data_IF_782342754334
#
_entry.id   IF_782342754334
#
_cell.length_a   1.000
_cell.length_b   1.000
_cell.length_c   1.000
_cell.angle_alpha   90.00
_cell.angle_beta   90.00
_cell.angle_gamma   90.00
#
_symmetry.space_group_name_H-M   'P 1'
#
loop_
_entity.id
_entity.type
_entity.pdbx_description
1 polymer ?
#
# COMPACT_ATOMS: atom_id res chain seq x y z
N UNK A 1 35.55 -26.61 -11.89
CA UNK A 1 34.42 -26.78 -10.88
C UNK A 1 34.41 -25.06 -10.44
N UNK A 2 35.88 -24.90 -10.01
CA UNK A 2 36.36 -23.56 -9.01
C UNK A 2 35.23 -22.60 -9.91
N UNK A 3 35.42 -22.06 -11.06
CA UNK A 3 35.43 -20.96 -11.88
C UNK A 3 33.37 -20.93 -11.73
N UNK A 4 32.76 -22.06 -11.56
CA UNK A 4 31.47 -22.25 -11.94
C UNK A 4 30.76 -21.66 -10.45
N UNK A 5 31.74 -22.27 -9.38
CA UNK A 5 31.34 -21.61 -8.44
C UNK A 5 31.47 -20.00 -7.84
N UNK A 6 32.56 -19.82 -8.67
CA UNK A 6 32.63 -18.18 -8.79
C UNK A 6 31.83 -17.41 -9.51
N UNK A 7 31.19 -18.04 -10.25
CA UNK A 7 30.07 -16.76 -10.81
C UNK A 7 28.77 -17.03 -10.28
N UNK A 8 28.73 -18.26 -9.45
CA UNK A 8 27.30 -18.20 -8.58
C UNK A 8 27.68 -17.24 -7.76
N UNK A 9 28.83 -17.13 -6.83
CA UNK A 9 29.16 -16.01 -6.10
C UNK A 9 28.74 -14.83 -6.12
N UNK A 10 29.41 -14.49 -7.76
CA UNK A 10 29.41 -13.58 -8.09
C UNK A 10 28.21 -12.45 -8.59
N UNK A 11 26.77 -13.65 -8.55
CA UNK A 11 25.92 -13.05 -8.80
C UNK A 11 25.06 -12.92 -7.53
N UNK A 12 25.46 -13.22 -6.58
CA UNK A 12 25.23 -13.25 -4.96
C UNK A 12 25.55 -12.43 -4.36
N UNK A 13 26.55 -11.74 -5.06
CA UNK A 13 26.88 -10.10 -4.48
C UNK A 13 26.56 -9.10 -5.30
N UNK A 14 25.64 -9.00 -6.09
CA UNK A 14 24.87 -8.50 -7.11
C UNK A 14 24.65 -7.60 -5.90
N UNK A 15 24.30 -6.32 -6.11
CA UNK A 15 23.57 -4.96 -5.47
C UNK A 15 22.20 -5.80 -4.55
N UNK A 16 21.97 -5.20 -3.62
CA UNK A 16 20.82 -5.61 -2.97
C UNK A 16 19.52 -4.74 -3.64
N UNK A 17 18.35 -4.83 -3.10
CA UNK A 17 16.95 -3.94 -4.46
C UNK A 17 16.94 -2.88 -3.83
N UNK A 18 16.73 -1.73 -4.40
CA UNK A 18 16.86 -0.68 -3.68
C UNK A 18 15.50 0.20 -3.61
N UNK A 19 14.95 0.67 -3.03
CA UNK A 19 13.90 1.71 -3.10
C UNK A 19 14.08 2.98 -3.88
N UNK A 20 13.52 2.98 -4.87
CA UNK A 20 13.46 4.63 -5.40
C UNK A 20 11.95 5.36 -5.04
N UNK A 21 10.83 4.87 -4.73
CA UNK A 21 9.74 5.55 -4.46
C UNK A 21 8.95 4.69 -3.64
N UNK A 22 8.40 5.45 -2.22
CA UNK A 22 7.34 4.50 -1.83
C UNK A 22 5.99 6.00 -1.85
N UNK A 23 4.73 5.06 -2.10
CA UNK A 23 3.73 6.29 -2.08
C UNK A 23 2.14 5.60 -1.46
N UNK A 24 1.06 6.15 -0.91
CA UNK A 24 0.37 5.27 -0.19
C UNK A 24 -0.89 6.03 -1.42
N UNK A 25 -1.71 5.30 -1.69
CA UNK A 25 -2.75 5.93 -2.91
C UNK A 25 -3.81 5.46 -2.21
N UNK A 26 -5.06 6.72 -2.66
CA UNK A 26 -6.52 6.34 -1.99
C UNK A 26 -6.94 6.19 -3.33
N UNK A 27 -7.58 4.99 -3.50
CA UNK A 27 -8.32 4.59 -5.15
C UNK A 27 -9.78 4.56 -4.62
N UNK A 28 -10.58 4.88 -5.70
CA UNK A 28 -12.00 4.71 -5.94
C UNK A 28 -12.22 2.97 -5.90
N UNK A 29 -12.87 2.92 -5.09
CA UNK A 29 -13.19 0.87 -4.71
C UNK A 29 -14.51 1.06 -6.26
N UNK A 30 -14.12 0.51 -7.21
CA UNK A 30 -15.08 0.09 -8.25
C UNK A 30 -16.15 -0.71 -8.04
N UNK A 31 -15.88 -1.86 -6.95
CA UNK A 31 -16.82 -3.36 -6.93
C UNK A 31 -16.67 -3.17 -4.95
N UNK A 32 -17.98 -2.27 -4.32
CA UNK A 32 -17.54 -2.21 -3.25
C UNK A 32 -18.52 -2.97 -2.53
N UNK A 33 -18.61 -3.85 -1.34
CA UNK A 33 -19.46 -4.49 -1.00
C UNK A 33 -20.56 -3.84 0.01
N UNK A 34 -21.61 -3.28 -0.70
CA UNK A 34 -22.79 -2.25 0.11
C UNK A 34 -23.37 -3.08 1.15
N UNK A 35 -23.42 -4.73 1.42
CA UNK A 35 -24.44 -5.07 1.52
C UNK A 35 -24.82 -4.79 3.23
N UNK A 36 -24.03 -4.41 4.34
CA UNK A 36 -24.08 -3.84 5.25
C UNK A 36 -25.52 -2.64 5.28
N UNK A 37 -25.15 -1.58 4.01
CA UNK A 37 -25.80 -0.73 4.13
C UNK A 37 -27.00 -0.79 4.31
N UNK A 38 -27.74 -2.00 3.41
CA UNK A 38 -28.90 -2.20 3.59
C UNK A 38 -30.12 -2.84 4.85
N UNK A 39 -29.02 -2.95 6.02
CA UNK A 39 -29.76 -2.59 7.15
C UNK A 39 -30.69 -1.72 7.63
N UNK A 40 -31.15 -2.05 8.68
CA UNK A 40 -32.16 -1.05 8.91
C UNK A 40 -31.30 0.57 9.58
N UNK A 41 -30.07 0.07 10.52
CA UNK A 41 -29.52 0.57 11.02
C UNK A 41 -28.86 1.67 10.59
N UNK A 42 -28.60 1.23 9.22
CA UNK A 42 -27.22 2.01 8.15
C UNK A 42 -28.88 2.79 7.21
N UNK A 43 -30.20 2.95 7.47
CA UNK A 43 -30.83 3.92 6.25
C UNK A 43 -30.52 4.89 6.30
N UNK A 44 -29.81 6.32 7.29
CA UNK A 44 -29.47 7.26 6.52
C UNK A 44 -28.00 7.48 5.77
N UNK A 45 -27.31 6.46 6.59
CA UNK A 45 -25.59 5.98 5.25
C UNK A 45 -26.17 5.65 3.63
N UNK A 46 -27.13 4.17 3.86
CA UNK A 46 -28.05 4.57 2.57
C UNK A 46 -28.59 5.32 1.65
N UNK A 47 -28.94 6.24 2.17
CA UNK A 47 -29.16 7.74 1.52
C UNK A 47 -28.87 8.50 1.40
N UNK A 48 -27.37 8.49 2.20
CA UNK A 48 -26.35 9.43 1.67
C UNK A 48 -25.22 9.06 0.45
N UNK A 49 -25.29 7.77 0.72
CA UNK A 49 -24.69 6.61 -0.88
C UNK A 49 -25.48 6.97 -1.68
N UNK A 50 -26.95 6.71 -1.81
CA UNK A 50 -27.27 6.71 -3.19
C UNK A 50 -27.80 8.35 -3.26
N UNK A 51 -27.92 9.12 -2.79
CA UNK A 51 -27.23 10.50 -3.49
C UNK A 51 -26.21 10.76 -4.19
N UNK A 52 -24.90 10.42 -3.46
CA UNK A 52 -23.58 10.27 -3.50
C UNK A 52 -23.34 11.30 -3.09
N UNK A 53 -23.42 11.67 -1.63
CA UNK A 53 -22.67 11.99 -0.52
C UNK A 53 -21.44 11.94 -0.21
N UNK A 54 -21.17 10.45 -0.25
CA UNK A 54 -19.76 9.49 -0.34
C UNK A 54 -19.84 8.04 -1.41
N UNK A 55 -18.37 7.92 -1.16
CA UNK A 55 -18.05 6.05 -2.27
C UNK A 55 -17.63 5.62 -1.36
N UNK A 56 -16.67 4.50 -1.93
CA UNK A 56 -16.47 3.75 -1.35
C UNK A 56 -14.37 3.73 -2.07
N UNK A 57 -13.54 3.96 -0.85
CA UNK A 57 -12.29 3.86 -1.95
C UNK A 57 -11.84 2.57 -1.36
N UNK A 58 -10.38 2.46 -1.70
CA UNK A 58 -9.63 1.56 -1.01
C UNK A 58 -8.24 2.39 -0.82
N UNK A 59 -7.21 1.69 0.02
CA UNK A 59 -6.24 2.34 0.94
C UNK A 59 -4.97 1.35 0.23
N UNK A 60 -3.54 1.55 -0.76
CA UNK A 60 -2.90 0.37 -0.60
C UNK A 60 -1.43 1.19 -0.66
N UNK A 61 -0.66 0.41 -0.13
CA UNK A 61 0.55 1.12 0.03
C UNK A 61 1.73 0.43 -1.38
N UNK A 62 2.56 1.06 -1.80
CA UNK A 62 3.06 1.09 -3.18
C UNK A 62 4.99 1.06 -3.14
N UNK A 63 5.56 0.65 -3.53
CA UNK A 63 6.92 1.12 -3.71
C UNK A 63 7.73 0.49 -5.02
N UNK A 64 8.21 1.42 -5.72
CA UNK A 64 9.48 1.43 -6.89
C UNK A 64 9.75 0.57 -6.42
N UNK A 65 10.09 -0.52 -6.65
CA UNK A 65 12.06 -0.75 -6.61
C UNK A 65 12.97 -1.37 -7.82
N UNK A 66 13.96 -0.98 -7.11
CA UNK A 66 14.97 -1.90 -8.25
C UNK A 66 15.77 -3.06 -8.08
N UNK A 67 15.51 -3.74 -9.14
CA UNK A 67 15.77 -5.37 -8.86
C UNK A 67 16.41 -5.70 -9.93
N UNK A 68 18.20 -5.67 -9.39
CA UNK A 68 18.94 -6.12 -11.07
C UNK A 68 18.52 -4.89 -12.17
N UNK A 69 18.15 -3.74 -12.04
CA UNK A 69 18.11 -3.53 -12.72
C UNK A 69 16.98 -2.38 -13.55
N UNK A 70 16.55 -3.78 -13.11
CA UNK A 70 14.80 -3.57 -13.17
C UNK A 70 13.70 -2.81 -12.57
N UNK A 71 13.04 -1.90 -12.73
CA UNK A 71 11.83 -1.64 -11.84
C UNK A 71 10.58 -1.80 -12.02
N UNK A 72 10.57 -2.33 -10.54
CA UNK A 72 8.98 -3.42 -9.94
C UNK A 72 8.30 -2.39 -8.84
N UNK A 73 7.49 -2.30 -9.28
CA UNK A 73 6.24 -2.32 -8.36
C UNK A 73 5.55 -2.90 -7.81
N UNK A 74 5.99 -2.97 -6.58
CA UNK A 74 5.63 -3.99 -5.20
C UNK A 74 4.74 -3.42 -4.34
N UNK A 75 3.31 -3.84 -3.89
CA UNK A 75 1.99 -3.80 -3.60
C UNK A 75 2.03 -4.06 -2.32
N UNK A 76 1.07 -3.11 -1.00
CA UNK A 76 0.42 -4.54 -0.11
C UNK A 76 -0.67 -4.68 -0.46
N UNK A 77 -1.38 -5.72 0.37
CA UNK A 77 -2.67 -6.46 0.36
C UNK A 77 -3.73 -5.10 -0.10
N UNK A 78 -3.63 -4.02 0.34
CA UNK A 78 -4.60 -2.91 0.40
C UNK A 78 -5.72 -3.39 1.36
N UNK A 79 -6.51 -1.78 1.81
CA UNK A 79 -7.71 -2.17 2.47
C UNK A 79 -8.75 -1.53 1.61
N UNK A 80 -10.45 -2.37 1.48
CA UNK A 80 -10.88 -1.70 0.85
C UNK A 80 -12.46 -1.39 1.16
N UNK A 81 -13.13 -0.90 0.60
CA UNK A 81 -14.57 -0.31 0.80
C UNK A 81 -14.25 0.19 2.35
N UNK A 82 -13.80 1.33 2.21
CA UNK A 82 -13.70 2.29 3.54
C UNK A 82 -14.60 3.48 2.71
N UNK A 83 -15.44 3.94 3.51
CA UNK A 83 -16.28 5.33 3.12
C UNK A 83 -15.17 6.59 2.73
N UNK A 84 -15.40 6.86 1.26
CA UNK A 84 -15.23 7.90 1.32
C UNK A 84 -14.55 9.36 2.25
N UNK A 85 -15.78 9.47 3.22
CA UNK A 85 -16.11 10.89 3.79
C UNK A 85 -15.69 10.59 5.65
N UNK A 86 -14.19 9.40 5.17
CA UNK A 86 -14.02 8.99 6.73
C UNK A 86 -13.08 9.84 6.88
N UNK A 87 -12.75 10.19 8.57
CA UNK A 87 -12.16 11.25 8.98
C UNK A 87 -10.68 10.89 8.38
N UNK A 88 -9.52 11.82 8.50
CA UNK A 88 -8.41 12.18 7.95
C UNK A 88 -7.35 11.11 8.76
N UNK A 89 -7.81 11.29 10.29
CA UNK A 89 -7.11 10.24 11.41
C UNK A 89 -7.43 9.12 10.91
N UNK A 90 -8.19 8.58 10.40
CA UNK A 90 -8.50 6.93 10.13
C UNK A 90 -8.26 6.35 8.93
N UNK A 91 -8.19 7.25 8.17
CA UNK A 91 -6.87 7.45 6.31
C UNK A 91 -5.61 7.13 6.91
N UNK A 92 -5.37 8.06 7.80
CA UNK A 92 -3.65 7.49 8.12
C UNK A 92 -3.49 6.36 9.30
N UNK A 93 -4.59 6.39 9.21
CA UNK A 93 -3.85 4.88 10.60
C UNK A 93 -3.77 3.93 9.47
N UNK A 94 -5.05 3.47 8.45
CA UNK A 94 -5.05 2.58 7.78
C UNK A 94 -3.97 2.83 6.76
N UNK A 95 -3.70 3.90 5.81
CA UNK A 95 -2.23 3.96 5.37
C UNK A 95 -1.20 3.70 5.80
N UNK A 96 -1.00 3.90 7.10
CA UNK A 96 0.40 3.22 8.14
C UNK A 96 -0.16 1.92 8.31
N UNK A 97 -0.74 1.23 8.47
CA UNK A 97 -1.12 -0.69 8.65
C UNK A 97 -0.63 -0.96 7.00
N UNK A 98 -1.14 -0.20 6.10
CA UNK A 98 -0.72 -0.62 4.62
C UNK A 98 0.88 -0.58 4.52
N UNK A 99 1.62 0.79 4.88
CA UNK A 99 2.54 0.57 4.59
C UNK A 99 3.34 -0.08 5.52
N UNK A 100 2.75 -0.32 6.91
CA UNK A 100 3.55 -1.95 7.20
C UNK A 100 3.32 -2.96 6.89
N UNK A 101 2.54 -3.35 5.77
CA UNK A 101 2.13 -4.76 5.60
C UNK A 101 3.06 -4.71 3.96
N UNK A 102 3.59 -3.51 3.49
CA UNK A 102 4.67 -3.59 2.12
C UNK A 102 6.06 -3.31 2.43
N UNK A 103 6.24 -2.95 3.83
CA UNK A 103 7.36 -3.78 4.54
C UNK A 103 8.10 -5.18 4.71
N UNK A 104 6.76 -5.41 5.05
CA UNK A 104 6.91 -6.92 4.86
C UNK A 104 7.07 -7.37 3.59
N UNK A 105 6.40 -7.04 2.37
CA UNK A 105 6.64 -7.77 1.31
C UNK A 105 7.91 -6.92 0.72
N UNK A 106 8.71 -5.97 0.88
CA UNK A 106 9.98 -5.54 0.85
C UNK A 106 11.08 -6.48 1.41
N UNK A 107 11.04 -6.84 2.39
CA UNK A 107 11.85 -7.64 3.62
C UNK A 107 11.78 -8.89 2.61
N UNK A 108 10.70 -9.15 2.38
CA UNK A 108 10.57 -11.04 1.18
C UNK A 108 11.75 -10.95 0.37
N UNK A 109 11.63 -9.83 -0.34
CA UNK A 109 12.35 -9.66 -1.82
C UNK A 109 13.59 -9.18 -1.63
N UNK A 110 14.46 -8.71 -0.19
CA UNK A 110 15.51 -8.32 -0.01
C UNK A 110 15.79 -6.62 0.44
N UNK A 111 14.89 -5.93 0.47
CA UNK A 111 15.49 -4.71 0.38
C UNK A 111 15.66 -4.72 2.00
N UNK A 112 16.60 -3.81 2.12
CA UNK A 112 17.14 -3.75 3.54
C UNK A 112 15.98 -2.73 4.24
N UNK A 113 16.03 -3.10 6.18
CA UNK A 113 15.19 -2.10 6.84
C UNK A 113 15.56 -0.14 6.65
N UNK A 114 16.65 -0.07 6.05
CA UNK A 114 17.00 1.40 6.09
C UNK A 114 16.61 1.88 4.87
N UNK A 115 16.15 1.46 4.03
CA UNK A 115 15.19 1.42 2.45
C UNK A 115 14.07 1.38 3.09
N UNK A 116 13.30 0.88 4.05
CA UNK A 116 12.34 1.07 4.25
C UNK A 116 11.81 0.86 5.95
N UNK A 117 12.23 2.33 6.52
CA UNK A 117 12.02 1.78 7.71
C UNK A 117 10.64 2.28 8.62
N UNK A 118 10.52 1.57 9.86
CA UNK A 118 9.29 1.82 10.52
C UNK A 118 8.80 2.97 10.38
N UNK A 119 7.69 2.87 9.90
CA UNK A 119 6.57 4.02 9.59
C UNK A 119 6.25 4.51 10.98
N UNK A 120 5.87 5.80 10.78
CA UNK A 120 4.87 6.27 11.41
C UNK A 120 4.02 7.64 11.08
N UNK A 121 3.09 7.99 11.84
CA UNK A 121 1.97 9.70 10.91
C UNK A 121 2.82 10.18 10.36
N UNK A 122 3.96 10.98 11.02
CA UNK A 122 4.62 12.32 10.54
C UNK A 122 5.38 11.95 9.08
N UNK A 123 6.07 10.66 8.91
CA UNK A 123 6.01 10.05 8.07
C UNK A 123 5.20 9.40 6.86
N UNK A 124 4.48 8.59 7.37
CA UNK A 124 3.12 8.34 6.14
C UNK A 124 2.28 9.87 5.50
N UNK A 125 2.22 10.74 6.08
CA UNK A 125 1.34 11.47 6.01
C UNK A 125 1.67 11.78 4.57
N UNK A 126 2.88 12.39 4.17
CA UNK A 126 3.19 13.16 2.98
C UNK A 126 3.33 12.72 1.77
N UNK A 127 3.17 11.05 1.95
CA UNK A 127 2.86 9.79 1.15
C UNK A 127 1.58 9.77 0.40
N UNK A 128 0.65 10.02 1.14
CA UNK A 128 -0.42 10.06 1.09
C UNK A 128 -1.05 10.58 -0.21
N UNK A 129 -1.37 9.53 -1.14
CA UNK A 129 -2.34 10.46 -2.40
C UNK A 129 -3.20 10.04 -2.52
N UNK A 130 -4.24 10.91 -2.36
CA UNK A 130 -5.64 10.92 -3.07
C UNK A 130 -6.11 10.95 -4.24
N UNK A 131 -6.39 9.80 -4.62
CA UNK A 131 -6.78 9.72 -6.55
C UNK A 131 -8.33 9.29 -6.38
N UNK A 132 -9.43 9.19 -5.62
CA UNK A 132 -10.56 8.80 -5.89
C UNK A 132 -11.38 9.55 -6.12
#
# INVERSE_FOLDING_TARGET
MTSRRRVVEATRRRTAPTVQEIRVRVLHDEDPDTSFIDQDEFADRREAYQRGDFTFVGVVAEADVVIEGTVQTLKSGGLWGIESDSDEAYIEEVALEEYNGLRDVLKAVGVSTSEAPVGTREMIQPLIKWEA
#
